data_IF_796197057060
#
_entry.id   IF_796197057060
#
_cell.length_a   1.000
_cell.length_b   1.000
_cell.length_c   1.000
_cell.angle_alpha   90.00
_cell.angle_beta   90.00
_cell.angle_gamma   90.00
#
_symmetry.space_group_name_H-M   'P 1'
#
loop_
_entity.id
_entity.type
_entity.pdbx_description
1 polymer ?
#
# COMPACT_ATOMS: atom_id res chain seq x y z
N UNK A 1 -12.14 -13.10 5.27
CA UNK A 1 -12.11 -12.42 4.22
C UNK A 1 -12.56 -11.30 3.94
N UNK A 2 -11.65 -9.94 3.61
CA UNK A 2 -11.85 -8.71 3.16
C UNK A 2 -12.17 -8.24 1.67
N UNK A 3 -13.04 -7.45 1.09
CA UNK A 3 -12.99 -6.78 -0.26
C UNK A 3 -13.38 -5.05 -0.08
N UNK A 4 -12.22 -4.54 -0.58
CA UNK A 4 -12.92 -3.22 -0.54
C UNK A 4 -12.33 -2.58 -2.21
N UNK A 5 -12.96 -1.48 -2.06
CA UNK A 5 -12.81 -0.62 -3.47
C UNK A 5 -12.22 0.86 -3.23
N UNK A 6 -11.54 1.67 -4.40
CA UNK A 6 -10.93 2.65 -3.52
C UNK A 6 -10.32 3.42 -5.07
N UNK A 7 -9.53 4.47 -5.03
CA UNK A 7 -8.85 4.88 -6.04
C UNK A 7 -7.58 5.40 -5.99
N UNK A 8 -6.25 4.64 -6.62
CA UNK A 8 -5.23 4.47 -6.89
C UNK A 8 -4.71 5.59 -7.93
N UNK A 9 -3.57 6.09 -7.13
CA UNK A 9 -2.81 7.13 -7.78
C UNK A 9 -1.18 7.03 -7.30
N UNK A 10 -0.41 6.71 -8.20
CA UNK A 10 0.88 6.60 -7.97
C UNK A 10 1.58 6.85 -9.13
N UNK A 11 3.39 7.07 -8.77
CA UNK A 11 4.09 7.72 -9.86
C UNK A 11 5.40 6.88 -9.01
N UNK A 12 6.08 7.23 -10.46
CA UNK A 12 7.57 6.48 -10.32
C UNK A 12 8.14 7.77 -9.51
N UNK A 13 9.00 7.80 -8.65
CA UNK A 13 9.92 8.72 -7.94
C UNK A 13 11.66 8.79 -8.29
N UNK A 14 11.96 9.18 -9.63
CA UNK A 14 13.08 9.35 -9.93
C UNK A 14 14.01 10.71 -9.17
N UNK A 15 14.98 9.88 -8.34
CA UNK A 15 16.08 11.37 -7.62
C UNK A 15 17.48 10.93 -8.67
N UNK A 16 18.00 11.85 -8.20
CA UNK A 16 19.46 11.68 -8.30
C UNK A 16 20.20 12.23 -7.32
N UNK A 17 21.67 11.23 -6.63
CA UNK A 17 22.20 11.27 -5.58
C UNK A 17 23.01 12.53 -5.57
N UNK A 18 23.74 12.74 -6.41
CA UNK A 18 25.36 13.43 -6.78
C UNK A 18 25.70 14.75 -7.71
N UNK A 19 24.75 14.31 -8.67
CA UNK A 19 24.79 14.91 -9.85
C UNK A 19 23.71 15.29 -10.52
N UNK A 20 23.41 16.73 -10.31
CA UNK A 20 22.69 17.30 -11.57
C UNK A 20 22.29 17.22 -12.97
N UNK A 21 21.34 16.64 -13.22
CA UNK A 21 20.95 15.81 -14.64
C UNK A 21 19.42 16.96 -14.67
N UNK A 22 19.42 17.80 -16.03
CA UNK A 22 18.86 18.96 -16.23
C UNK A 22 17.09 18.24 -16.62
N UNK A 23 18.17 16.99 -17.55
CA UNK A 23 16.38 16.35 -17.34
C UNK A 23 15.69 15.19 -16.88
N UNK A 24 16.27 14.98 -15.49
CA UNK A 24 15.35 14.62 -14.29
C UNK A 24 15.04 15.98 -13.58
N UNK A 25 15.10 16.89 -13.61
CA UNK A 25 15.14 18.16 -12.92
C UNK A 25 13.62 19.03 -13.09
N UNK A 26 12.79 19.86 -12.19
CA UNK A 26 12.05 20.70 -12.72
C UNK A 26 10.78 20.15 -13.57
N UNK A 27 10.20 20.84 -14.14
CA UNK A 27 8.99 20.33 -15.12
C UNK A 27 9.13 18.89 -15.79
N UNK A 28 10.77 18.48 -16.13
CA UNK A 28 10.84 17.46 -17.10
C UNK A 28 10.82 16.64 -16.21
N UNK A 29 10.83 16.40 -15.21
CA UNK A 29 10.70 15.24 -14.07
C UNK A 29 8.64 14.86 -14.54
N UNK A 30 8.06 15.51 -14.67
CA UNK A 30 7.18 15.21 -14.69
C UNK A 30 6.58 14.54 -16.24
N UNK A 31 7.59 14.23 -17.39
CA UNK A 31 7.16 13.50 -18.60
C UNK A 31 8.01 12.00 -18.04
N UNK A 32 8.68 11.64 -16.75
CA UNK A 32 9.26 10.36 -16.75
C UNK A 32 8.77 10.03 -15.14
N UNK A 33 7.75 10.75 -14.69
CA UNK A 33 7.53 10.41 -13.15
C UNK A 33 6.00 9.38 -13.44
N UNK A 34 5.66 8.66 -14.96
CA UNK A 34 4.75 8.04 -15.58
C UNK A 34 3.37 8.12 -14.47
N UNK A 35 3.29 9.11 -14.07
CA UNK A 35 1.76 9.35 -13.31
C UNK A 35 0.61 8.88 -13.81
N UNK A 36 -0.09 7.63 -12.95
CA UNK A 36 -1.37 6.91 -13.41
C UNK A 36 -2.36 7.07 -12.07
N UNK A 37 -3.72 7.36 -12.51
CA UNK A 37 -4.51 7.14 -11.67
C UNK A 37 -5.87 6.35 -11.85
N UNK A 38 -6.69 5.74 -11.17
CA UNK A 38 -8.18 4.81 -11.83
C UNK A 38 -8.62 4.57 -10.70
N UNK A 39 -9.86 3.91 -11.01
CA UNK A 39 -10.22 3.37 -9.88
C UNK A 39 -9.55 1.68 -9.22
N UNK A 40 -9.98 1.39 -8.43
CA UNK A 40 -9.12 -0.10 -7.80
C UNK A 40 -10.36 -0.59 -6.83
N UNK A 41 -9.68 -1.93 -7.11
CA UNK A 41 -10.14 -3.17 -5.94
C UNK A 41 -9.21 -4.01 -5.34
N UNK A 42 -9.35 -4.13 -3.80
CA UNK A 42 -8.54 -4.42 -2.69
C UNK A 42 -9.42 -5.38 -2.39
N UNK A 43 -8.37 -6.69 -2.29
CA UNK A 43 -8.12 -8.01 -1.32
C UNK A 43 -7.84 -8.28 -0.80
N UNK A 44 -8.07 -8.99 0.60
CA UNK A 44 -7.44 -9.51 1.63
C UNK A 44 -7.81 -10.52 2.18
N UNK A 45 -6.76 -12.02 2.02
CA UNK A 45 -7.51 -13.20 2.58
C UNK A 45 -6.31 -13.50 3.85
N UNK A 46 -7.00 -13.93 4.84
CA UNK A 46 -5.96 -14.38 5.70
C UNK A 46 -7.01 -14.88 6.84
N UNK A 47 -5.85 -15.47 7.90
CA UNK A 47 -6.19 -16.41 9.01
C UNK A 47 -6.13 -15.75 10.12
N UNK A 48 -6.38 -15.30 11.14
CA UNK A 48 -6.13 -15.38 12.58
C UNK A 48 -6.45 -16.18 13.72
N UNK A 49 -5.72 -16.23 14.72
CA UNK A 49 -5.58 -17.42 14.93
C UNK A 49 -5.65 -16.81 16.57
N UNK A 50 -6.80 -16.83 17.36
CA UNK A 50 -6.84 -16.07 18.56
C UNK A 50 -6.91 -17.43 20.03
N UNK A 51 -6.14 -17.48 20.95
CA UNK A 51 -6.16 -18.50 21.75
C UNK A 51 -6.34 -17.66 23.30
N UNK A 52 -7.22 -18.67 23.69
CA UNK A 52 -7.63 -18.66 25.02
C UNK A 52 -6.46 -18.16 26.47
N UNK A 53 -5.62 -18.73 25.83
CA UNK A 53 -4.43 -18.79 26.46
C UNK A 53 -3.65 -17.53 26.44
N UNK A 54 -3.78 -16.64 25.78
CA UNK A 54 -3.61 -15.09 25.77
C UNK A 54 -2.25 -14.92 24.76
N UNK A 55 -1.03 -15.63 25.03
CA UNK A 55 0.58 -15.96 24.38
C UNK A 55 0.24 -15.79 23.10
N UNK A 56 -0.20 -16.55 22.28
CA UNK A 56 -0.32 -16.85 21.01
C UNK A 56 -1.58 -16.00 20.21
N UNK A 57 -1.45 -14.86 19.98
CA UNK A 57 -2.41 -14.29 19.29
C UNK A 57 -1.69 -14.25 17.93
N UNK A 58 -1.70 -14.26 16.76
CA UNK A 58 -1.03 -14.09 15.68
C UNK A 58 -2.38 -13.95 14.15
N UNK A 59 -1.61 -13.57 13.32
CA UNK A 59 -2.73 -12.95 11.97
C UNK A 59 -1.63 -13.16 11.11
N UNK A 60 -2.05 -13.80 9.89
CA UNK A 60 -1.44 -14.37 8.72
C UNK A 60 -2.06 -13.81 7.42
N UNK A 61 -1.73 -13.38 6.69
CA UNK A 61 -2.65 -13.19 5.48
C UNK A 61 -2.14 -12.23 3.89
N UNK A 62 -2.64 -12.79 2.87
CA UNK A 62 -2.06 -11.59 1.75
C UNK A 62 -3.35 -10.82 1.76
N UNK A 63 -2.71 -9.64 0.71
CA UNK A 63 -3.33 -8.35 0.31
C UNK A 63 -3.14 -8.55 -1.00
N UNK A 64 -4.26 -8.23 -1.90
CA UNK A 64 -3.91 -7.96 -3.13
C UNK A 64 -4.52 -6.64 -3.37
N UNK A 65 -3.81 -5.39 -4.14
CA UNK A 65 -4.65 -4.19 -4.90
C UNK A 65 -4.47 -4.45 -6.06
N UNK A 66 -5.54 -4.14 -6.98
CA UNK A 66 -5.86 -4.09 -8.21
C UNK A 66 -6.36 -2.92 -8.75
N UNK A 67 -5.59 -2.28 -9.81
CA UNK A 67 -5.86 -0.75 -10.51
C UNK A 67 -6.54 -0.85 -11.96
N UNK A 68 -7.48 -0.52 -11.87
CA UNK A 68 -7.63 0.03 -13.64
C UNK A 68 -6.95 1.65 -13.72
N UNK A 69 -5.63 1.27 -13.87
CA UNK A 69 -5.42 3.29 -13.93
C UNK A 69 -5.48 3.84 -15.63
N UNK A 70 -5.43 4.83 -15.73
CA UNK A 70 -5.15 5.58 -16.98
C UNK A 70 -4.05 6.82 -16.89
N UNK A 71 -3.13 7.16 -17.80
CA UNK A 71 -2.00 7.88 -17.52
C UNK A 71 -2.56 9.29 -17.37
N UNK A 72 -2.51 9.79 -16.42
CA UNK A 72 -2.45 11.38 -16.13
C UNK A 72 -1.49 12.17 -17.32
N UNK A 73 -0.49 11.86 -17.58
CA UNK A 73 0.68 12.76 -18.06
C UNK A 73 0.49 12.60 -19.65
N UNK A 74 -0.09 13.56 -20.45
CA UNK A 74 -0.06 13.81 -21.85
C UNK A 74 1.24 13.56 -22.77
N UNK A 75 2.15 13.05 -22.43
CA UNK A 75 3.19 12.43 -22.98
C UNK A 75 4.20 12.10 -21.90
N UNK A 76 5.07 10.89 -23.04
CA UNK A 76 5.83 10.36 -21.97
C UNK A 76 7.06 10.43 -22.92
N UNK A 77 8.28 11.24 -21.96
CA UNK A 77 9.68 11.78 -22.66
C UNK A 77 10.07 10.32 -23.07
N UNK A 78 10.38 9.48 -22.23
CA UNK A 78 11.60 8.01 -22.42
C UNK A 78 10.98 7.37 -23.50
N UNK A 79 9.35 7.06 -24.19
CA UNK A 79 9.25 6.65 -25.16
C UNK A 79 9.26 7.52 -26.40
N UNK A 80 8.94 8.57 -26.20
CA UNK A 80 8.36 9.47 -27.49
C UNK A 80 7.11 9.25 -27.76
N UNK A 81 6.17 9.01 -26.85
CA UNK A 81 5.21 8.69 -27.49
C UNK A 81 4.32 9.30 -26.27
N UNK A 82 2.72 9.41 -26.61
CA UNK A 82 1.62 9.55 -25.44
C UNK A 82 1.12 8.24 -25.23
N UNK A 83 0.80 7.91 -24.08
CA UNK A 83 0.56 6.56 -23.49
C UNK A 83 -1.18 7.06 -23.69
N UNK A 84 -1.83 6.70 -24.38
CA UNK A 84 -3.33 6.58 -24.17
C UNK A 84 -3.74 4.83 -24.07
N UNK A 85 -4.50 4.67 -23.22
CA UNK A 85 -5.44 3.98 -22.57
C UNK A 85 -5.68 3.39 -21.58
N UNK A 86 -6.23 1.93 -20.38
CA UNK A 86 -6.55 2.00 -19.11
C UNK A 86 -5.23 0.80 -19.55
N UNK A 87 -4.41 1.25 -18.38
CA UNK A 87 -3.52 0.19 -17.72
C UNK A 87 -4.11 -1.07 -16.71
N UNK A 88 -3.49 -2.16 -16.41
CA UNK A 88 -3.57 -3.01 -15.20
C UNK A 88 -2.49 -2.36 -14.56
N UNK A 89 -2.76 -2.30 -13.34
CA UNK A 89 -1.77 -1.97 -12.32
C UNK A 89 -1.79 -2.78 -10.70
N UNK A 90 -0.84 -3.70 -10.66
CA UNK A 90 -1.22 -4.57 -8.75
C UNK A 90 -0.41 -4.02 -8.33
N UNK A 91 -0.57 -4.29 -6.76
CA UNK A 91 0.52 -4.58 -5.65
C UNK A 91 -0.17 -5.24 -4.70
N UNK A 92 1.12 -6.34 -4.66
CA UNK A 92 0.77 -7.84 -3.14
C UNK A 92 1.75 -7.65 -2.30
N UNK A 93 1.01 -7.85 -0.93
CA UNK A 93 1.94 -8.15 -0.18
C UNK A 93 1.81 -9.31 0.92
N UNK A 94 2.45 -9.32 1.86
CA UNK A 94 2.18 -10.28 2.72
C UNK A 94 2.20 -9.50 3.95
N UNK A 95 0.59 -10.22 4.96
CA UNK A 95 0.57 -9.30 6.04
C UNK A 95 0.82 -10.36 7.14
N UNK A 96 1.63 -10.25 8.17
CA UNK A 96 1.72 -10.93 9.27
C UNK A 96 2.05 -9.96 10.38
N UNK A 97 1.27 -10.62 11.81
CA UNK A 97 1.17 -9.68 12.64
C UNK A 97 1.12 -10.23 13.79
N UNK A 98 1.48 -10.05 15.45
CA UNK A 98 0.90 -10.65 16.49
C UNK A 98 0.42 -9.73 17.73
N UNK A 99 -0.78 -10.40 17.80
CA UNK A 99 -1.77 -9.41 18.98
C UNK A 99 -0.92 -9.78 20.65
N UNK A 100 -0.81 -8.51 21.19
CA UNK A 100 -0.37 -8.64 22.66
C UNK A 100 -1.57 -7.64 23.40
N UNK A 101 -2.46 -8.82 24.17
CA UNK A 101 -3.34 -8.02 25.02
C UNK A 101 -2.71 -7.49 26.38
N UNK A 102 -2.83 -6.33 26.16
CA UNK A 102 -2.16 -5.24 27.45
C UNK A 102 -3.07 -5.04 28.14
N UNK A 103 -3.75 -5.77 29.33
CA UNK A 103 -4.83 -5.70 30.69
C UNK A 103 -3.92 -4.89 31.70
N UNK A 104 -4.31 -4.10 32.09
CA UNK A 104 -4.44 -3.35 33.79
C UNK A 104 -4.95 -4.66 34.24
N UNK A 105 -3.73 -5.29 35.10
CA UNK A 105 -4.18 -5.35 36.91
C UNK A 105 -5.23 -4.98 37.36
N UNK A 106 -6.48 -5.34 37.78
CA UNK A 106 -7.26 -5.66 39.12
C UNK A 106 -6.45 -5.45 39.83
N UNK A 107 -6.51 -4.52 40.55
CA UNK A 107 -6.09 -3.93 41.78
C UNK A 107 -6.63 -5.51 42.92
N UNK A 108 -5.61 -6.14 43.47
CA UNK A 108 -5.93 -6.93 44.63
C UNK A 108 -6.93 -6.78 45.39
N UNK A 109 -8.11 -7.83 45.63
CA UNK A 109 -9.00 -6.72 46.73
C UNK A 109 -8.29 -6.32 48.06
N UNK A 110 -9.14 -5.40 48.74
CA UNK A 110 -8.93 -5.12 50.20
C UNK A 110 -10.60 -5.33 50.47
N UNK A 111 -11.09 -6.68 50.99
CA UNK A 111 -12.03 -6.98 51.74
C UNK A 111 -11.36 -6.45 53.15
N UNK A 112 -11.45 -5.79 54.21
CA UNK A 112 -11.72 -5.55 55.49
C UNK A 112 -13.58 -5.90 56.18
N UNK A 113 -12.97 -6.65 56.65
CA UNK A 113 -14.26 -7.23 57.58
C UNK A 113 -15.18 -5.91 58.59
#
# INVERSE_FOLDING_TARGET
LKVGGGYMRHKIRVQTQDNVVPQLEGDYLSGYDRLAAGPAAMLFIGYQHLSSNRLTNFFVGFEMLVGLTEPLRAYNFDTGRAEDGPRYDGLNGLRIGWTLPLYRRSGEGFYMY
#
